data_IF_183409989752
#
_entry.id   IF_183409989752
#
_cell.length_a   1.000
_cell.length_b   1.000
_cell.length_c   1.000
_cell.angle_alpha   90.00
_cell.angle_beta   90.00
_cell.angle_gamma   90.00
#
_symmetry.space_group_name_H-M   'P 1'
#
loop_
_entity.id
_entity.type
_entity.pdbx_description
1 polymer ?
#
# COMPACT_ATOMS: atom_id res chain seq x y z
N UNK A 1 -33.52 5.54 -37.22
CA UNK A 1 -33.90 5.09 -35.72
C UNK A 1 -33.06 5.76 -34.75
N UNK A 2 -32.25 6.88 -34.27
CA UNK A 2 -31.69 7.00 -33.44
C UNK A 2 -32.22 7.12 -31.56
N UNK A 3 -32.07 6.30 -31.03
CA UNK A 3 -32.50 5.99 -29.60
C UNK A 3 -31.21 7.17 -28.60
N UNK A 4 -32.17 8.14 -28.58
CA UNK A 4 -31.49 8.93 -27.13
C UNK A 4 -31.66 8.97 -26.10
N UNK A 5 -30.46 8.36 -25.15
CA UNK A 5 -30.04 8.17 -23.77
C UNK A 5 -29.91 9.61 -23.25
N UNK A 6 -31.28 9.47 -22.28
CA UNK A 6 -30.81 10.84 -21.46
C UNK A 6 -30.20 10.58 -20.08
N UNK A 7 -29.19 11.35 -20.00
CA UNK A 7 -28.08 11.30 -19.45
C UNK A 7 -28.32 11.57 -17.00
N UNK A 8 -29.70 11.68 -17.28
CA UNK A 8 -30.52 12.11 -15.86
C UNK A 8 -30.58 10.73 -14.82
N UNK A 9 -30.07 9.64 -15.36
CA UNK A 9 -30.57 8.47 -14.60
C UNK A 9 -28.95 8.09 -13.84
N UNK A 10 -27.68 8.55 -14.15
CA UNK A 10 -26.65 8.20 -13.73
C UNK A 10 -26.33 8.67 -12.30
N UNK A 11 -26.84 9.85 -12.23
CA UNK A 11 -26.65 11.05 -11.21
C UNK A 11 -27.81 10.32 -10.56
N UNK A 12 -29.29 9.89 -10.21
CA UNK A 12 -30.06 9.34 -8.97
C UNK A 12 -29.89 8.34 -8.29
N UNK A 13 -28.97 7.32 -9.29
CA UNK A 13 -28.09 6.03 -8.56
C UNK A 13 -27.15 6.71 -7.49
N UNK A 14 -26.29 7.11 -7.73
CA UNK A 14 -25.42 7.63 -6.95
C UNK A 14 -25.82 8.34 -5.18
N UNK A 15 -27.34 9.12 -5.43
CA UNK A 15 -27.58 9.40 -4.36
C UNK A 15 -28.54 8.48 -2.96
N UNK A 16 -29.02 7.39 -3.76
CA UNK A 16 -29.66 6.48 -2.76
C UNK A 16 -29.30 5.15 -2.50
N UNK A 17 -27.74 5.12 -1.98
CA UNK A 17 -26.91 4.47 -1.35
C UNK A 17 -26.10 5.29 0.09
N UNK A 18 -26.55 6.32 0.55
CA UNK A 18 -26.30 7.01 1.51
C UNK A 18 -27.10 7.18 2.74
N UNK A 19 -28.11 6.52 2.80
CA UNK A 19 -28.83 6.82 3.92
C UNK A 19 -29.28 5.28 4.15
N UNK A 20 -28.92 4.66 5.26
CA UNK A 20 -29.09 3.31 6.06
C UNK A 20 -27.99 3.06 7.11
N UNK A 21 -27.52 3.50 8.32
CA UNK A 21 -27.18 3.37 9.49
C UNK A 21 -27.24 3.94 10.42
N UNK A 22 -28.38 3.70 11.05
CA UNK A 22 -28.94 4.57 12.68
C UNK A 22 -29.55 3.49 13.32
N UNK A 23 -28.68 2.31 14.47
CA UNK A 23 -29.80 1.89 15.08
C UNK A 23 -29.05 1.40 15.89
N UNK A 24 -28.88 1.61 17.63
CA UNK A 24 -28.49 0.82 18.69
C UNK A 24 -27.86 0.34 19.37
N UNK A 25 -27.64 0.48 20.22
CA UNK A 25 -26.55 0.10 21.07
C UNK A 25 -26.84 -0.99 22.36
N UNK A 26 -25.59 -2.16 22.00
CA UNK A 26 -25.52 -2.97 23.00
C UNK A 26 -24.24 -3.25 23.88
N UNK A 27 -23.90 -2.59 25.07
CA UNK A 27 -22.64 -3.05 25.58
C UNK A 27 -22.58 -4.67 25.72
N UNK A 28 -21.93 -5.35 25.54
CA UNK A 28 -21.16 -6.45 26.20
C UNK A 28 -19.54 -6.23 25.88
N UNK A 29 -18.79 -6.05 27.25
CA UNK A 29 -17.11 -5.60 27.45
C UNK A 29 -16.75 -7.46 27.10
N UNK A 30 -16.25 -7.37 26.03
CA UNK A 30 -15.31 -8.34 26.39
C UNK A 30 -13.87 -7.58 25.99
N UNK A 31 -12.74 -7.62 26.61
CA UNK A 31 -11.70 -7.12 26.85
C UNK A 31 -10.58 -7.96 25.99
N UNK A 32 -11.01 -7.38 24.28
CA UNK A 32 -10.03 -7.93 23.12
C UNK A 32 -8.36 -7.16 23.36
N UNK A 33 -7.69 -7.25 22.99
CA UNK A 33 -6.72 -6.62 22.70
C UNK A 33 -6.59 -6.57 21.38
N UNK A 34 -7.01 -5.35 21.09
CA UNK A 34 -7.64 -4.62 19.98
C UNK A 34 -6.22 -4.11 18.91
N UNK A 35 -5.47 -4.76 18.45
CA UNK A 35 -4.17 -3.93 17.28
C UNK A 35 -5.30 -3.24 16.68
N UNK A 36 -5.02 -1.92 17.07
CA UNK A 36 -5.06 -1.12 16.60
C UNK A 36 -4.46 -0.52 15.19
N UNK A 37 -4.53 -0.79 14.19
CA UNK A 37 -4.35 -0.35 13.14
C UNK A 37 -3.63 0.82 13.22
N UNK A 38 -3.16 1.45 12.59
CA UNK A 38 -2.36 3.14 12.75
C UNK A 38 -3.63 3.74 12.51
N UNK A 39 -3.72 4.93 13.23
CA UNK A 39 -4.65 5.74 12.80
C UNK A 39 -4.38 7.21 12.23
N UNK A 40 -4.50 7.22 10.85
CA UNK A 40 -4.72 7.72 9.34
C UNK A 40 -5.66 9.06 10.51
N UNK A 41 -5.60 9.79 10.68
CA UNK A 41 -6.53 10.76 11.37
C UNK A 41 -7.16 10.95 10.26
N UNK A 42 -8.27 10.49 9.99
CA UNK A 42 -9.54 10.64 9.01
C UNK A 42 -9.63 11.91 8.31
N UNK A 43 -9.38 13.01 8.90
CA UNK A 43 -9.70 14.02 8.78
C UNK A 43 -8.70 14.92 7.84
N UNK A 44 -8.94 14.60 6.61
CA UNK A 44 -8.40 15.37 5.40
C UNK A 44 -7.33 14.04 4.82
N UNK A 45 -7.63 12.90 4.72
CA UNK A 45 -7.19 11.64 3.99
C UNK A 45 -7.37 11.81 2.55
N UNK A 46 -8.21 12.16 2.04
CA UNK A 46 -9.15 12.63 0.13
C UNK A 46 -8.46 13.49 0.03
N UNK A 47 -7.37 14.30 0.70
CA UNK A 47 -6.88 15.69 -0.09
C UNK A 47 -5.49 15.34 -0.32
N UNK A 48 -5.30 15.63 -1.61
CA UNK A 48 -3.89 15.43 -1.87
C UNK A 48 -3.30 16.95 -2.07
N UNK A 49 -2.55 17.15 -1.25
CA UNK A 49 -1.56 18.53 -1.49
C UNK A 49 -0.46 18.32 -0.28
N UNK A 50 -0.23 19.61 -0.31
CA UNK A 50 0.90 19.63 1.13
C UNK A 50 0.56 19.38 2.27
N UNK A 51 1.37 18.95 3.08
CA UNK A 51 1.48 18.17 4.65
C UNK A 51 2.76 19.58 5.60
N UNK A 52 2.13 19.43 6.65
CA UNK A 52 2.62 20.42 7.59
C UNK A 52 3.76 19.23 7.82
N UNK A 53 5.00 20.16 8.40
CA UNK A 53 6.52 19.33 8.41
C UNK A 53 7.12 18.60 7.55
N UNK A 54 6.60 19.11 6.00
CA UNK A 54 6.90 18.91 4.73
C UNK A 54 7.41 19.75 4.05
N UNK A 55 8.25 19.98 3.04
CA UNK A 55 8.44 20.83 1.89
C UNK A 55 7.37 20.36 1.00
N UNK A 56 6.73 21.90 0.22
CA UNK A 56 5.41 21.74 -0.55
C UNK A 56 5.05 20.56 -1.26
N UNK A 57 6.06 20.12 -1.92
CA UNK A 57 5.62 18.66 -2.94
C UNK A 57 5.95 16.99 -2.41
N UNK A 58 6.78 17.20 -0.82
CA UNK A 58 7.21 15.96 -0.68
C UNK A 58 5.84 16.01 0.65
N UNK A 59 5.25 16.95 1.22
CA UNK A 59 4.10 16.98 1.68
C UNK A 59 2.69 16.29 0.53
N UNK A 60 2.83 16.94 -0.86
CA UNK A 60 2.00 16.23 -1.80
C UNK A 60 2.15 14.62 -1.81
N UNK A 61 3.62 13.95 -2.22
CA UNK A 61 3.97 13.14 -1.90
C UNK A 61 3.43 12.49 -0.71
N UNK A 62 3.79 12.73 0.00
CA UNK A 62 3.00 12.15 1.82
C UNK A 62 1.80 11.83 1.61
N UNK A 63 1.07 12.69 1.11
CA UNK A 63 -0.70 12.69 0.76
C UNK A 63 -1.06 11.61 0.09
N UNK A 64 -0.25 10.86 -0.97
CA UNK A 64 -0.34 10.48 -2.23
C UNK A 64 -0.12 8.80 -1.33
N UNK A 65 0.89 8.59 -0.48
CA UNK A 65 1.48 7.96 -0.17
C UNK A 65 0.34 7.28 0.77
N UNK A 66 0.03 8.20 2.19
CA UNK A 66 -1.04 7.61 3.11
C UNK A 66 -2.11 7.20 2.46
N UNK A 67 -2.97 8.02 1.19
CA UNK A 67 -3.75 7.82 0.48
C UNK A 67 -3.68 5.83 0.33
N UNK A 68 -2.64 6.28 -0.72
CA UNK A 68 -2.44 4.51 -1.23
C UNK A 68 -2.31 3.76 -0.09
N UNK A 69 -1.99 3.82 0.91
CA UNK A 69 -1.80 2.84 2.20
C UNK A 69 -3.35 2.40 2.57
N UNK A 70 -3.89 3.41 2.91
CA UNK A 70 -5.16 3.33 3.35
C UNK A 70 -6.14 2.20 2.12
N UNK A 71 -5.63 2.37 0.82
CA UNK A 71 -6.29 1.66 0.01
C UNK A 71 -6.20 0.44 -0.45
N UNK A 72 -4.84 -0.06 0.27
CA UNK A 72 -4.63 -0.99 -0.04
C UNK A 72 -4.92 -1.88 1.26
N UNK A 73 -4.87 -1.32 2.33
CA UNK A 73 -5.27 -2.09 3.60
C UNK A 73 -6.91 -1.88 4.20
N UNK A 74 -7.68 -1.47 3.19
CA UNK A 74 -9.38 -1.47 3.21
C UNK A 74 -9.65 -3.27 2.49
N UNK A 75 -9.21 -3.90 1.73
CA UNK A 75 -9.54 -5.11 1.15
C UNK A 75 -9.11 -6.33 2.01
N UNK A 76 -8.09 -6.16 2.85
CA UNK A 76 -7.25 -7.05 3.46
C UNK A 76 -8.01 -7.28 5.15
N UNK A 77 -8.30 -6.34 5.59
CA UNK A 77 -9.15 -5.99 7.00
C UNK A 77 -9.59 -7.38 7.07
N UNK A 78 -9.55 -7.93 8.55
CA UNK A 78 -10.13 -9.21 8.33
C UNK A 78 -9.88 -10.57 7.90
N UNK A 79 -8.95 -10.11 7.05
CA UNK A 79 -8.51 -12.02 6.35
C UNK A 79 -7.86 -12.61 7.41
N UNK A 80 -8.58 -13.93 7.35
CA UNK A 80 -7.43 -14.96 7.82
C UNK A 80 -6.27 -15.50 7.41
N UNK A 81 -5.45 -16.30 8.35
CA UNK A 81 -4.46 -17.03 7.35
C UNK A 81 -4.92 -17.35 6.40
N UNK A 82 -5.31 -18.40 5.76
CA UNK A 82 -6.21 -18.85 4.90
C UNK A 82 -6.33 -17.99 3.89
N UNK A 83 -7.17 -17.34 3.82
CA UNK A 83 -7.37 -15.66 2.77
C UNK A 83 -6.02 -15.21 2.44
N UNK A 84 -5.12 -14.92 3.20
CA UNK A 84 -3.28 -14.61 2.78
C UNK A 84 -2.52 -15.57 2.32
N UNK A 85 -3.22 -16.86 2.38
CA UNK A 85 -2.15 -17.78 1.90
C UNK A 85 -2.82 -18.15 0.78
N UNK A 86 -3.87 -18.13 0.46
CA UNK A 86 -4.75 -18.44 -1.04
C UNK A 86 -3.93 -17.98 -2.37
N UNK A 87 -3.84 -18.80 -3.22
CA UNK A 87 -3.16 -18.61 -4.29
C UNK A 87 -4.27 -19.44 -5.03
N UNK A 88 -4.90 -18.55 -6.65
CA UNK A 88 -6.22 -18.78 -7.52
C UNK A 88 -5.12 -20.32 -8.52
N UNK A 89 -3.78 -19.84 -8.57
CA UNK A 89 -3.43 -20.82 -9.22
C UNK A 89 -1.95 -21.07 -9.32
N UNK A 90 -0.95 -21.80 -10.03
CA UNK A 90 0.46 -22.25 -9.62
C UNK A 90 1.33 -21.09 -10.26
N UNK A 91 1.20 -19.99 -10.54
CA UNK A 91 1.78 -18.84 -10.93
C UNK A 91 1.34 -17.64 -10.27
N UNK A 92 0.12 -17.19 -9.52
CA UNK A 92 -0.04 -16.59 -9.04
C UNK A 92 0.38 -16.57 -7.44
N UNK A 93 0.62 -14.89 -6.95
CA UNK A 93 1.26 -14.58 -5.90
C UNK A 93 -0.39 -14.68 -4.81
N UNK A 94 -0.12 -15.00 -3.39
CA UNK A 94 -0.68 -15.09 -2.39
C UNK A 94 -1.46 -13.25 -2.31
N UNK A 95 -2.25 -12.92 -1.03
CA UNK A 95 -2.00 -11.51 -0.73
C UNK A 95 -0.98 -11.17 0.20
N UNK A 96 -0.53 -12.12 1.14
CA UNK A 96 0.24 -12.02 2.28
C UNK A 96 1.87 -11.97 1.53
N UNK A 97 1.95 -12.36 0.74
CA UNK A 97 2.95 -12.53 -0.21
C UNK A 97 3.28 -11.17 -0.99
N UNK A 98 2.46 -10.67 -1.30
CA UNK A 98 2.24 -9.70 -2.12
C UNK A 98 2.18 -8.41 -0.98
N UNK A 99 1.88 -8.39 0.18
CA UNK A 99 1.99 -7.48 1.56
C UNK A 99 3.14 -6.89 1.59
N UNK A 100 4.04 -8.14 1.99
CA UNK A 100 4.85 -8.49 2.45
C UNK A 100 6.18 -7.35 1.15
N UNK A 101 5.96 -7.66 -0.29
CA UNK A 101 6.44 -7.25 -1.46
C UNK A 101 6.38 -5.76 -1.77
N UNK A 102 5.11 -5.05 -1.14
CA UNK A 102 5.00 -4.06 -0.87
C UNK A 102 5.72 -2.94 0.18
N UNK A 103 6.05 -3.32 1.22
CA UNK A 103 6.96 -3.06 2.04
C UNK A 103 9.05 -3.45 1.77
N UNK A 104 8.98 -4.56 1.13
CA UNK A 104 10.40 -5.07 0.50
C UNK A 104 10.36 -4.16 -0.99
N UNK A 105 9.80 -3.01 -1.72
CA UNK A 105 9.80 -2.61 -2.28
C UNK A 105 9.67 -0.82 -1.89
N UNK A 106 8.90 -0.28 -0.61
CA UNK A 106 9.32 0.58 -0.12
C UNK A 106 10.80 0.75 0.05
N UNK A 107 11.27 -0.19 1.03
CA UNK A 107 12.85 -0.70 1.70
C UNK A 107 13.49 -0.25 0.71
N UNK A 108 13.11 -0.45 -0.65
CA UNK A 108 14.18 -0.34 -1.73
C UNK A 108 14.71 0.83 -2.14
N UNK A 109 13.30 1.58 -2.15
CA UNK A 109 13.20 2.85 -2.69
C UNK A 109 14.39 4.14 -1.45
N UNK A 110 14.30 3.16 -0.25
CA UNK A 110 14.76 3.72 0.84
C UNK A 110 16.49 3.58 0.63
N UNK A 111 16.98 2.36 0.34
CA UNK A 111 18.11 1.98 0.19
C UNK A 111 18.68 2.87 -0.86
N UNK A 112 18.10 2.71 -1.85
CA UNK A 112 18.79 3.95 -3.52
C UNK A 112 18.38 5.19 -3.00
N UNK A 113 17.92 6.16 -2.25
CA UNK A 113 17.41 7.52 -2.58
C UNK A 113 17.95 7.68 -1.18
N UNK A 114 17.67 7.23 -0.05
CA UNK A 114 17.94 7.85 1.41
C UNK A 114 19.24 7.77 1.80
N UNK A 115 19.58 6.55 1.41
CA UNK A 115 21.50 5.87 1.53
C UNK A 115 22.09 5.99 0.19
N UNK A 116 21.65 6.04 -0.55
CA UNK A 116 22.03 6.79 -1.63
C UNK A 116 23.05 5.38 -2.44
N UNK A 117 22.36 4.17 -1.72
CA UNK A 117 23.10 3.29 -2.84
C UNK A 117 23.03 2.93 -4.03
N UNK A 118 23.65 2.01 -5.27
CA UNK A 118 23.63 1.95 -6.70
C UNK A 118 22.31 0.22 -6.17
N UNK A 119 21.81 0.56 -7.32
CA UNK A 119 21.29 -0.46 -7.65
C UNK A 119 21.32 -1.79 -7.69
N UNK A 120 20.40 -2.65 -6.81
CA UNK A 120 20.54 -3.81 -6.19
C UNK A 120 22.08 -3.65 -5.21
N UNK A 121 22.74 -2.94 -4.68
CA UNK A 121 23.59 -2.77 -3.86
C UNK A 121 22.86 -2.85 -1.94
N UNK A 122 22.06 -4.27 -2.12
CA UNK A 122 21.80 -4.49 -0.66
C UNK A 122 23.10 -4.92 0.37
N UNK A 123 22.48 -4.64 1.77
CA UNK A 123 23.15 -5.43 3.08
C UNK A 123 23.01 -6.59 3.03
N UNK A 124 23.82 -7.10 3.43
CA UNK A 124 23.43 -8.98 3.84
C UNK A 124 21.86 -8.66 4.71
N UNK A 125 21.86 -8.26 5.83
CA UNK A 125 20.51 -8.35 6.25
C UNK A 125 19.58 -7.76 5.50
N UNK A 126 19.68 -6.61 4.91
CA UNK A 126 18.59 -6.57 3.99
C UNK A 126 18.18 -7.10 2.78
N UNK A 127 19.46 -8.64 2.25
CA UNK A 127 19.16 -9.32 1.50
C UNK A 127 18.11 -10.31 1.74
N UNK A 128 18.14 -10.69 3.32
CA UNK A 128 17.47 -12.14 4.13
C UNK A 128 16.72 -11.15 4.80
N UNK A 129 16.44 -10.25 4.82
CA UNK A 129 15.07 -10.14 4.95
C UNK A 129 13.78 -9.85 4.00
N UNK A 130 14.67 -9.29 2.82
CA UNK A 130 13.43 -8.96 1.90
C UNK A 130 13.50 -8.96 0.43
N UNK A 131 14.83 -10.16 0.36
CA UNK A 131 14.91 -10.65 -1.26
C UNK A 131 13.76 -11.54 -2.12
N UNK A 132 13.33 -11.97 -0.98
CA UNK A 132 11.97 -13.54 -1.35
C UNK A 132 10.44 -12.69 -1.31
N UNK A 133 10.51 -12.23 -0.54
CA UNK A 133 9.57 -11.11 -0.73
C UNK A 133 9.81 -9.58 -2.09
N UNK A 134 10.77 -9.36 -2.27
CA UNK A 134 10.85 -8.56 -3.57
C UNK A 134 10.81 -9.24 -5.02
N UNK A 135 11.19 -10.32 -5.10
CA UNK A 135 11.08 -11.36 -5.82
C UNK A 135 9.90 -12.00 -6.41
N UNK A 136 8.90 -11.94 -5.39
CA UNK A 136 7.64 -12.63 -5.23
C UNK A 136 7.92 -14.57 -6.37
N UNK A 137 6.80 -14.87 -7.07
CA UNK A 137 6.91 -16.32 -7.58
C UNK A 137 7.40 -17.31 -6.65
N UNK A 138 7.80 -18.90 -7.24
CA UNK A 138 8.33 -19.58 -6.43
C UNK A 138 8.86 -19.98 -5.23
N UNK A 139 9.92 -18.96 -4.73
CA UNK A 139 10.58 -18.70 -3.31
C UNK A 139 9.70 -18.34 -2.72
N UNK A 140 8.58 -17.21 -2.94
CA UNK A 140 7.46 -16.35 -1.68
C UNK A 140 6.40 -17.37 -1.82
N UNK A 141 5.97 -18.17 -2.78
CA UNK A 141 5.05 -19.27 -2.45
C UNK A 141 5.12 -20.24 -1.47
N UNK A 142 6.44 -20.31 -1.29
CA UNK A 142 7.17 -21.83 -0.45
C UNK A 142 7.16 -21.18 1.08
N UNK A 143 7.88 -20.04 1.24
CA UNK A 143 8.44 -19.70 1.74
C UNK A 143 7.55 -18.41 2.71
N UNK A 144 6.82 -17.87 2.04
CA UNK A 144 5.97 -16.36 2.62
C UNK A 144 4.66 -17.16 3.11
N UNK A 145 4.19 -17.77 4.44
CA UNK A 145 2.59 -18.60 4.60
C UNK A 145 2.64 -18.72 5.91
N UNK A 146 1.57 -18.89 6.09
CA UNK A 146 1.27 -19.10 7.57
C UNK A 146 1.30 -17.79 8.76
N UNK A 147 1.75 -16.72 7.68
CA UNK A 147 1.56 -15.63 8.71
C UNK A 147 0.02 -14.68 9.08
N UNK A 148 -0.50 -14.24 10.34
CA UNK A 148 -1.45 -13.43 10.61
C UNK A 148 -1.26 -12.48 9.92
N UNK A 149 -2.65 -11.78 9.49
CA UNK A 149 -2.62 -10.07 9.01
C UNK A 149 -1.53 -9.00 9.72
N UNK A 150 -1.01 -9.06 11.17
CA UNK A 150 -0.70 -8.58 12.08
C UNK A 150 0.65 -7.97 11.61
N UNK A 151 1.29 -9.49 11.06
CA UNK A 151 2.95 -9.41 10.85
C UNK A 151 2.99 -9.25 9.35
N UNK A 152 2.19 -9.25 8.66
CA UNK A 152 2.26 -7.97 7.59
C UNK A 152 2.11 -6.37 7.71
N UNK A 153 1.19 -6.27 8.49
CA UNK A 153 1.17 -5.08 8.49
C UNK A 153 2.26 -4.58 9.44
N UNK A 154 3.02 -4.84 10.51
CA UNK A 154 4.37 -4.24 11.37
C UNK A 154 4.69 -4.37 10.17
N UNK A 155 5.09 -5.01 9.34
CA UNK A 155 6.23 -4.45 8.00
C UNK A 155 6.25 -3.31 7.07
N UNK A 156 4.71 -3.45 7.06
CA UNK A 156 4.53 -2.13 5.95
C UNK A 156 4.69 -1.10 6.75
N UNK A 157 3.68 -0.90 8.10
CA UNK A 157 3.86 -0.18 9.28
C UNK A 157 5.49 0.94 9.38
N UNK A 158 6.56 -0.51 9.71
CA UNK A 158 7.75 0.01 9.97
C UNK A 158 8.84 0.95 8.73
N UNK A 159 8.42 0.11 7.63
CA UNK A 159 9.18 0.82 6.50
C UNK A 159 8.22 2.61 5.82
N UNK A 160 6.98 2.55 6.27
CA UNK A 160 6.59 3.80 6.04
C UNK A 160 6.91 4.67 6.75
N UNK A 161 7.20 4.28 8.55
CA UNK A 161 7.35 5.69 9.13
C UNK A 161 8.58 6.02 9.32
N UNK A 162 9.60 4.79 8.52
CA UNK A 162 10.67 4.98 8.11
C UNK A 162 10.93 6.62 7.14
N UNK A 163 9.76 6.06 5.89
CA UNK A 163 9.69 6.88 4.87
C UNK A 163 9.69 8.43 5.11
N UNK A 164 8.43 8.52 5.87
CA UNK A 164 7.76 9.89 6.39
C UNK A 164 9.00 10.36 7.41
N UNK A 165 9.59 10.14 8.57
CA UNK A 165 11.04 10.41 8.83
C UNK A 165 12.11 10.83 8.00
N UNK A 166 12.75 9.98 7.34
CA UNK A 166 13.55 10.57 5.94
C UNK A 166 13.03 11.57 4.99
N UNK A 167 11.53 11.32 4.41
CA UNK A 167 11.18 12.82 3.57
C UNK A 167 10.94 13.83 4.54
N UNK A 168 10.61 13.65 5.88
CA UNK A 168 10.86 15.16 6.70
C UNK A 168 12.17 15.46 6.78
N UNK A 169 12.92 15.03 6.32
CA UNK A 169 14.62 15.64 6.39
C UNK A 169 14.87 16.28 5.17
N UNK A 170 13.89 15.98 3.99
CA UNK A 170 14.52 16.41 2.68
C UNK A 170 13.73 17.95 2.46
N UNK A 171 14.03 18.33 0.93
CA UNK A 171 12.90 19.43 0.46
C UNK A 171 12.88 18.95 -1.18
N UNK A 172 11.98 19.82 -1.90
CA UNK A 172 11.81 19.78 -2.96
C UNK A 172 12.71 19.71 -4.12
N UNK A 173 13.86 20.31 -3.88
CA UNK A 173 15.07 20.56 -4.27
C UNK A 173 15.88 18.65 -4.51
N UNK A 174 15.83 18.15 -3.31
CA UNK A 174 16.11 16.49 -3.50
C UNK A 174 15.06 15.73 -3.98
N UNK A 175 13.97 16.01 -3.98
CA UNK A 175 12.53 15.35 -4.62
C UNK A 175 13.14 15.07 -6.07
N UNK A 176 13.24 16.79 -6.57
CA UNK A 176 13.66 16.68 -7.99
C UNK A 176 14.77 16.36 -8.45
N UNK A 177 15.76 15.87 -7.75
CA UNK A 177 17.07 15.96 -7.95
C UNK A 177 17.08 14.81 -8.52
N UNK A 178 18.14 14.74 -10.35
CA UNK A 178 17.62 13.58 -10.88
C UNK A 178 18.99 12.75 -11.26
N UNK A 179 18.99 11.44 -11.05
CA UNK A 179 19.69 10.37 -11.28
C UNK A 179 20.03 9.87 -12.38
N UNK A 180 20.96 10.30 -12.99
CA UNK A 180 21.04 9.97 -14.42
C UNK A 180 21.48 8.45 -15.01
N UNK A 181 22.19 7.12 -13.67
CA UNK A 181 22.42 6.03 -14.12
C UNK A 181 21.08 5.52 -13.40
N UNK A 182 20.46 5.58 -12.93
CA UNK A 182 19.05 4.68 -13.29
C UNK A 182 18.55 3.74 -14.17
N UNK A 183 18.00 2.45 -13.99
CA UNK A 183 18.43 1.77 -14.87
C UNK A 183 17.01 2.22 -16.10
N UNK A 184 16.16 2.77 -16.34
CA UNK A 184 15.27 3.25 -16.40
C UNK A 184 15.31 4.72 -17.06
N UNK A 185 17.14 5.02 -16.82
CA UNK A 185 17.27 6.17 -17.77
C UNK A 185 17.11 7.37 -17.05
N UNK A 186 17.67 8.55 -16.68
CA UNK A 186 17.64 9.51 -16.11
C UNK A 186 16.57 9.87 -15.42
N UNK A 187 16.13 9.89 -14.23
CA UNK A 187 14.87 9.32 -13.23
C UNK A 187 15.03 10.45 -11.86
N UNK A 188 14.25 11.10 -11.36
CA UNK A 188 14.28 12.14 -10.40
C UNK A 188 13.37 11.10 -9.07
N UNK A 189 13.85 11.79 -8.26
CA UNK A 189 13.49 10.90 -7.01
C UNK A 189 11.79 10.82 -6.58
N UNK A 190 11.28 11.87 -7.05
CA UNK A 190 9.89 12.23 -7.63
C UNK A 190 9.08 11.06 -8.28
N UNK A 191 10.12 10.58 -9.29
CA UNK A 191 9.32 9.60 -10.30
C UNK A 191 9.37 8.01 -9.33
N UNK A 192 10.55 8.40 -8.65
CA UNK A 192 10.73 6.87 -7.54
C UNK A 192 10.26 6.31 -6.70
N UNK A 193 9.61 7.87 -6.08
CA UNK A 193 8.56 7.45 -4.92
C UNK A 193 7.27 7.41 -5.49
N UNK A 194 6.69 8.05 -6.96
CA UNK A 194 5.86 7.87 -7.24
C UNK A 194 5.15 6.65 -7.34
N UNK A 195 6.24 5.87 -8.11
CA UNK A 195 6.62 4.35 -8.29
C UNK A 195 5.82 3.55 -7.01
N UNK A 196 6.27 3.76 -6.10
CA UNK A 196 5.75 3.36 -4.62
C UNK A 196 4.25 3.52 -4.68
N UNK A 197 3.57 4.60 -4.92
CA UNK A 197 2.19 4.87 -4.85
C UNK A 197 1.39 3.91 -6.10
N UNK A 198 2.15 4.05 -6.89
CA UNK A 198 1.47 3.46 -8.38
C UNK A 198 1.75 1.66 -7.89
N UNK A 199 2.82 1.27 -7.57
CA UNK A 199 2.88 0.09 -7.49
C UNK A 199 1.78 -1.03 -6.20
N UNK A 200 1.73 0.23 -4.71
CA UNK A 200 0.59 -0.40 -4.43
C UNK A 200 -0.74 -0.05 -5.03
N UNK A 201 -1.19 0.70 -5.96
CA UNK A 201 -2.56 0.90 -6.75
C UNK A 201 -2.35 -0.47 -7.68
N UNK A 202 -1.58 -0.82 -8.36
CA UNK A 202 -1.52 -2.13 -8.74
C UNK A 202 -1.74 -3.15 -8.14
N UNK A 203 -0.99 -3.69 -7.54
CA UNK A 203 -1.44 -4.49 -5.85
C UNK A 203 -2.86 -4.84 -5.54
N UNK A 204 -3.62 -3.42 -5.11
CA UNK A 204 -4.55 -3.19 -4.97
C UNK A 204 -5.81 -4.26 -5.92
N UNK A 205 -5.59 -3.64 -6.97
CA UNK A 205 -6.09 -4.71 -7.96
C UNK A 205 -6.04 -6.02 -7.64
N UNK A 206 -5.03 -6.34 -7.57
CA UNK A 206 -4.97 -8.05 -7.18
C UNK A 206 -4.77 -8.78 -5.92
N UNK A 207 -5.40 -7.99 -4.94
CA UNK A 207 -6.15 -8.20 -3.84
C UNK A 207 -7.45 -8.34 -3.76
N UNK A 208 -8.15 -7.59 -4.53
CA UNK A 208 -9.68 -7.62 -5.26
C UNK A 208 -10.05 -8.55 -5.77
N UNK A 209 -9.04 -8.89 -6.96
CA UNK A 209 -9.14 -9.57 -7.92
C UNK A 209 -9.29 -11.54 -7.11
N UNK A 210 -8.04 -11.48 -6.30
CA UNK A 210 -8.01 -12.82 -5.51
C UNK A 210 -9.61 -12.60 -4.28
N UNK A 211 -9.93 -11.70 -3.53
CA UNK A 211 -10.46 -11.65 -2.25
C UNK A 211 -12.02 -12.56 -3.26
N UNK A 212 -12.11 -11.57 -4.20
CA UNK A 212 -13.58 -11.99 -5.12
C UNK A 212 -13.39 -13.22 -5.86
N UNK A 213 -12.42 -14.18 -5.48
CA UNK A 213 -12.27 -15.69 -5.89
C UNK A 213 -11.90 -17.24 -5.02
N UNK A 214 -11.77 -16.16 -3.27
CA UNK A 214 -11.65 -16.77 -1.94
C UNK A 214 -12.74 -18.09 -2.01
N UNK A 215 -12.35 -18.76 -1.56
CA UNK A 215 -13.48 -20.02 -1.31
C UNK A 215 -14.87 -19.78 -0.49
N UNK A 216 -15.74 -20.08 -0.23
CA UNK A 216 -16.47 -19.77 0.31
C UNK A 216 -16.84 -20.56 1.67
N UNK A 217 -16.47 -19.92 2.47
CA UNK A 217 -16.46 -20.71 4.49
C UNK A 217 -17.66 -21.08 4.61
#
# INVERSE_FOLDING_TARGET
MKQNQNPSDRRKFIKKTSLLALGSSSLLAFSNSSSTLPSFTQDGINIVGPKDGYSPQIGTLVSMLNWMRMVILNPVKGMSVQDLDYVIDDKANSIGAMLWHLAATERFYQIHTFEGKKWGDWSKEDDELWSTAMGLGDNARKEIKGNDLEFYLDKLESVRAHTLEELAKRDDDWLMAVDEEWPWGPTNNYCKWFHVCEHESNHNGQFKFIKSRLPST
#
